data_IF_540701415154
#
_entry.id   IF_540701415154
#
_cell.length_a   1.000
_cell.length_b   1.000
_cell.length_c   1.000
_cell.angle_alpha   90.00
_cell.angle_beta   90.00
_cell.angle_gamma   90.00
#
_symmetry.space_group_name_H-M   'P 1'
#
loop_
_entity.id
_entity.type
_entity.pdbx_description
1 polymer ?
#
# COMPACT_ATOMS: atom_id res chain seq x y z
N UNK A 1 21.16 23.26 1.87
CA UNK A 1 21.30 21.63 2.18
C UNK A 1 20.28 21.17 1.25
N UNK A 2 20.68 20.10 0.17
CA UNK A 2 19.61 19.31 -0.82
C UNK A 2 19.48 18.36 0.18
N UNK A 3 18.22 18.24 0.20
CA UNK A 3 17.42 16.66 0.46
C UNK A 3 17.18 16.29 -0.52
N UNK A 4 18.12 15.67 -1.09
CA UNK A 4 17.67 14.37 -2.40
C UNK A 4 16.46 14.32 -1.70
N UNK A 5 15.50 14.08 -2.62
CA UNK A 5 14.24 13.61 -2.56
C UNK A 5 14.43 12.02 -3.19
N UNK A 6 15.60 11.25 -1.74
CA UNK A 6 15.60 9.73 -2.17
C UNK A 6 14.63 9.24 -2.31
N UNK A 7 14.67 8.45 -3.54
CA UNK A 7 13.50 7.42 -3.94
C UNK A 7 13.51 6.43 -2.93
N UNK A 8 12.02 7.17 -2.18
CA UNK A 8 11.58 6.27 -0.64
C UNK A 8 11.23 4.62 -1.00
N UNK A 9 12.51 4.00 -0.98
CA UNK A 9 12.18 2.11 -1.20
C UNK A 9 11.07 1.95 -0.52
N UNK A 10 10.31 1.06 -1.65
CA UNK A 10 9.21 0.49 -0.97
C UNK A 10 8.67 0.03 0.45
N UNK A 11 9.58 -0.54 0.81
CA UNK A 11 9.56 -0.57 2.64
C UNK A 11 9.50 0.62 3.63
N UNK A 12 10.84 1.07 3.67
CA UNK A 12 10.98 2.42 4.29
C UNK A 12 9.24 3.20 4.14
N UNK A 13 8.95 3.53 3.09
CA UNK A 13 7.50 3.94 2.40
C UNK A 13 6.35 3.54 3.10
N UNK A 14 6.45 1.61 3.26
CA UNK A 14 4.94 1.43 3.82
C UNK A 14 5.28 1.44 5.57
N UNK A 15 6.48 1.52 6.21
CA UNK A 15 6.66 1.58 7.01
C UNK A 15 6.34 3.22 7.87
N UNK A 16 6.40 4.00 7.37
CA UNK A 16 6.01 5.32 7.61
C UNK A 16 4.81 5.33 7.07
N UNK A 17 3.48 5.04 6.06
CA UNK A 17 2.35 4.63 5.80
C UNK A 17 1.75 3.81 7.15
N UNK A 18 2.10 2.79 7.57
CA UNK A 18 1.21 2.55 8.56
C UNK A 18 1.69 3.23 10.30
N UNK A 19 3.03 3.89 10.47
CA UNK A 19 3.05 4.79 11.20
C UNK A 19 2.11 6.18 11.05
N UNK A 20 1.38 6.59 10.12
CA UNK A 20 1.02 7.62 9.88
C UNK A 20 -0.80 7.48 9.97
N UNK A 21 -1.54 6.16 10.29
CA UNK A 21 -2.52 5.95 11.00
C UNK A 21 -3.36 5.98 9.70
N UNK A 22 -3.84 6.98 8.89
CA UNK A 22 -4.42 7.27 8.15
C UNK A 22 -5.43 6.28 7.18
N UNK A 23 -4.57 4.96 6.70
CA UNK A 23 -4.94 3.81 6.10
C UNK A 23 -6.02 2.50 7.23
N UNK A 24 -7.04 2.74 6.66
CA UNK A 24 -7.69 1.75 7.46
C UNK A 24 -7.10 0.25 7.12
N UNK A 25 -6.96 -0.48 8.20
CA UNK A 25 -6.52 -1.55 8.14
C UNK A 25 -5.10 -1.80 8.12
N UNK A 26 -4.73 -0.65 7.76
CA UNK A 26 -3.15 -0.74 7.63
C UNK A 26 -2.50 -0.33 9.15
N UNK A 27 -1.76 -1.23 10.13
CA UNK A 27 -1.67 -0.67 10.98
C UNK A 27 -0.67 -1.31 11.64
N UNK A 28 0.05 -1.48 13.01
CA UNK A 28 0.86 -2.16 13.81
C UNK A 28 -0.64 -3.31 14.88
N UNK A 29 0.24 -4.08 14.77
CA UNK A 29 -0.64 -5.03 15.69
C UNK A 29 0.33 -5.05 17.10
N UNK A 30 1.02 -4.68 17.63
CA UNK A 30 1.43 -4.76 18.66
C UNK A 30 1.96 -3.11 19.12
N UNK A 31 2.43 -2.71 20.29
CA UNK A 31 2.91 -1.33 20.50
C UNK A 31 4.50 -1.17 20.18
N UNK A 32 4.70 -2.54 20.72
CA UNK A 32 6.19 -2.50 19.95
C UNK A 32 7.10 -2.23 18.55
N UNK A 33 5.83 -2.48 17.48
CA UNK A 33 5.68 -1.86 16.26
C UNK A 33 6.85 -3.21 15.65
N UNK A 34 6.73 -4.45 16.28
CA UNK A 34 7.39 -5.24 15.37
C UNK A 34 6.63 -5.94 14.46
N UNK A 35 5.41 -6.00 14.49
CA UNK A 35 4.37 -6.50 13.46
C UNK A 35 3.18 -5.70 13.10
N UNK A 36 2.93 -5.58 12.12
CA UNK A 36 1.59 -4.97 11.08
C UNK A 36 0.78 -6.10 9.99
N UNK A 37 -0.36 -4.94 10.26
CA UNK A 37 -1.11 -5.70 9.11
C UNK A 37 -1.87 -5.10 7.89
N UNK A 38 -1.77 -5.80 7.00
CA UNK A 38 -2.43 -5.19 5.43
C UNK A 38 -3.78 -5.81 5.40
N UNK A 39 -4.49 -4.95 4.88
CA UNK A 39 -5.57 -5.47 4.32
C UNK A 39 -5.90 -5.63 3.07
N UNK A 40 -6.26 -6.96 3.16
CA UNK A 40 -6.10 -8.72 2.37
C UNK A 40 -7.40 -8.39 1.22
N UNK A 41 -8.36 -7.67 1.04
CA UNK A 41 -9.57 -8.08 0.86
C UNK A 41 -9.51 -8.87 -0.64
N UNK A 42 -10.33 -9.62 -0.94
CA UNK A 42 -10.26 -10.50 -2.17
C UNK A 42 -11.14 -9.56 -3.38
N UNK A 43 -10.27 -9.52 -4.79
CA UNK A 43 -10.97 -8.79 -5.97
C UNK A 43 -12.65 -9.16 -6.12
N UNK A 44 -12.26 -10.04 -6.17
CA UNK A 44 -13.97 -10.60 -6.49
C UNK A 44 -15.27 -10.20 -5.48
N UNK A 45 -14.70 -9.83 -4.24
CA UNK A 45 -15.62 -9.39 -3.32
C UNK A 45 -16.67 -8.07 -3.83
N UNK A 46 -17.79 -7.85 -4.21
CA UNK A 46 -18.72 -6.95 -4.30
C UNK A 46 -18.38 -5.85 -3.49
N UNK A 47 -17.98 -5.74 -2.27
CA UNK A 47 -17.85 -4.01 -1.07
C UNK A 47 -16.92 -3.85 -1.17
N UNK A 48 -15.85 -3.97 -2.07
CA UNK A 48 -14.67 -3.30 -2.13
C UNK A 48 -14.97 -1.83 -2.69
N UNK A 49 -14.45 -1.20 -1.48
CA UNK A 49 -14.52 0.48 -1.86
C UNK A 49 -12.71 1.32 -2.38
N UNK A 50 -13.46 2.55 -2.19
CA UNK A 50 -12.08 3.65 -2.85
C UNK A 50 -11.19 3.16 -1.68
N UNK A 51 -12.04 3.32 -0.34
CA UNK A 51 -10.48 3.16 0.79
C UNK A 51 -10.09 2.04 0.99
N UNK A 52 -10.79 0.97 0.61
CA UNK A 52 -9.85 -0.69 0.62
C UNK A 52 -8.30 -0.78 -0.15
N UNK A 53 -8.75 0.29 -1.70
CA UNK A 53 -7.61 0.40 -2.49
C UNK A 53 -6.87 1.72 -2.12
N UNK A 54 -6.47 2.37 -1.68
CA UNK A 54 -6.08 3.96 -1.14
C UNK A 54 -4.55 3.53 -1.19
N UNK A 55 -4.24 2.79 0.05
CA UNK A 55 -2.68 2.30 0.64
C UNK A 55 -2.23 2.07 -0.73
N UNK A 56 -2.88 0.99 -1.83
CA UNK A 56 -2.29 0.58 -3.30
C UNK A 56 -1.93 1.55 -4.01
N UNK A 57 -2.94 2.78 -4.16
CA UNK A 57 -2.66 3.82 -4.99
C UNK A 57 -1.23 4.19 -4.68
N UNK A 58 -0.81 5.33 -3.60
CA UNK A 58 0.20 5.59 -2.78
C UNK A 58 1.13 5.19 -3.08
N UNK A 59 1.61 3.87 -2.99
CA UNK A 59 2.82 2.93 -2.89
C UNK A 59 3.15 2.99 -4.41
N UNK A 60 2.46 3.16 -5.28
CA UNK A 60 2.53 3.51 -6.67
C UNK A 60 3.31 4.67 -6.99
N UNK A 61 2.40 5.62 -6.21
CA UNK A 61 3.31 6.98 -6.56
C UNK A 61 4.59 7.16 -5.81
N UNK A 62 4.93 6.77 -4.89
CA UNK A 62 5.93 6.22 -4.53
C UNK A 62 7.55 6.14 -5.40
N UNK A 63 6.56 4.94 -6.40
CA UNK A 63 7.76 4.36 -7.28
C UNK A 63 7.84 5.19 -8.21
N UNK A 64 7.12 6.17 -8.75
CA UNK A 64 7.05 6.96 -10.29
C UNK A 64 7.11 8.19 -10.24
N UNK A 65 7.45 9.05 -9.15
CA UNK A 65 8.07 10.91 -9.12
C UNK A 65 9.42 10.84 -9.31
N UNK A 66 10.16 10.86 -10.74
CA UNK A 66 11.22 11.39 -11.06
C UNK A 66 10.67 11.88 -11.97
N UNK A 67 10.14 13.24 -11.72
CA UNK A 67 10.46 14.20 -12.27
C UNK A 67 9.69 15.64 -11.16
N UNK A 68 10.39 16.78 -10.85
CA UNK A 68 10.60 17.77 -10.45
C UNK A 68 9.95 18.67 -11.83
N UNK A 69 8.81 19.35 -11.21
CA UNK A 69 8.02 20.14 -12.42
C UNK A 69 8.20 20.30 -13.73
N UNK A 70 6.96 19.46 -14.28
CA UNK A 70 6.71 19.94 -15.65
C UNK A 70 5.68 19.59 -15.92
N UNK A 71 5.08 18.65 -15.53
CA UNK A 71 3.04 18.40 -15.52
C UNK A 71 2.10 18.13 -14.10
N UNK A 72 1.14 18.54 -14.51
CA UNK A 72 0.32 18.36 -13.56
C UNK A 72 0.13 16.61 -12.97
N UNK A 73 0.03 16.98 -12.13
CA UNK A 73 -0.62 14.69 -11.92
C UNK A 73 -1.67 14.89 -13.14
N UNK A 74 -1.29 13.62 -13.77
CA UNK A 74 -2.20 13.03 -14.83
C UNK A 74 -3.55 13.13 -13.92
N UNK A 75 -4.52 13.80 -14.31
CA UNK A 75 -6.28 13.57 -13.44
C UNK A 75 -6.41 12.50 -13.27
N UNK A 76 -6.69 12.25 -11.99
CA UNK A 76 -7.90 10.81 -11.97
C UNK A 76 -8.20 10.50 -12.90
N UNK A 77 -7.54 9.16 -13.63
CA UNK A 77 -8.31 8.38 -15.06
C UNK A 77 -10.01 8.42 -14.24
N UNK A 78 -10.57 9.18 -15.01
CA UNK A 78 -12.20 8.94 -14.67
C UNK A 78 -12.68 8.01 -14.82
N UNK A 79 -12.68 6.87 -14.31
CA UNK A 79 -12.52 5.88 -14.48
C UNK A 79 -12.18 4.49 -13.38
N UNK A 80 -13.05 4.17 -12.46
CA UNK A 80 -12.80 3.50 -11.23
C UNK A 80 -12.64 2.15 -11.99
N UNK A 81 -12.17 1.42 -13.05
CA UNK A 81 -12.35 0.25 -14.07
C UNK A 81 -11.40 -0.67 -13.71
N UNK A 82 -9.86 0.29 -14.21
CA UNK A 82 -8.46 -0.51 -14.78
C UNK A 82 -7.80 -0.11 -14.07
N UNK A 83 -7.62 0.82 -12.88
CA UNK A 83 -6.17 1.25 -12.44
C UNK A 83 -5.86 0.62 -11.05
N UNK A 84 -7.16 0.52 -10.43
CA UNK A 84 -7.06 0.09 -8.81
C UNK A 84 -6.57 -1.70 -8.98
N UNK A 85 -6.52 -2.70 -10.18
CA UNK A 85 -5.87 -3.97 -9.99
C UNK A 85 -4.83 -3.81 -10.27
N UNK A 86 -4.21 -2.63 -10.82
CA UNK A 86 -2.54 -2.87 -11.29
C UNK A 86 -1.90 -2.36 -10.24
N UNK A 87 -2.21 -1.78 -9.46
CA UNK A 87 -2.11 -0.61 -8.40
C UNK A 87 -1.89 -2.04 -7.26
N UNK A 88 -2.99 -2.66 -6.92
CA UNK A 88 -2.85 -3.99 -5.91
C UNK A 88 -1.65 -5.04 -6.12
N UNK A 89 -1.72 -5.36 -7.40
CA UNK A 89 -0.55 -6.22 -8.26
C UNK A 89 0.51 -5.42 -7.86
N UNK A 90 0.96 -4.14 -7.94
CA UNK A 90 2.27 -3.56 -7.89
C UNK A 90 2.49 -3.58 -6.51
N UNK A 91 1.78 -3.10 -5.55
CA UNK A 91 2.00 -3.50 -4.29
C UNK A 91 2.81 -4.38 -3.69
N UNK A 92 1.63 -5.67 -4.45
CA UNK A 92 2.26 -7.40 -3.79
C UNK A 92 3.33 -7.63 -4.31
N UNK A 93 3.57 -7.04 -5.38
CA UNK A 93 5.00 -7.74 -6.12
C UNK A 93 5.98 -6.28 -5.35
N UNK A 94 5.45 -5.39 -5.03
CA UNK A 94 7.13 -4.95 -4.49
C UNK A 94 7.19 -5.19 -2.84
N UNK A 95 5.83 -5.69 -2.02
CA UNK A 95 6.07 -6.05 -0.71
C UNK A 95 6.92 -7.28 -0.53
N UNK A 96 6.60 -8.21 -1.85
CA UNK A 96 7.18 -9.60 -2.00
C UNK A 96 9.06 -9.55 -2.50
N UNK A 97 9.19 -8.28 -3.37
CA UNK A 97 10.01 -8.10 -3.61
C UNK A 97 11.30 -7.29 -2.47
N UNK A 98 11.10 -6.58 -1.78
CA UNK A 98 11.75 -6.16 -0.90
C UNK A 98 12.70 -6.76 0.04
N UNK A 99 11.81 -8.23 0.37
CA UNK A 99 12.72 -9.17 1.39
C UNK A 99 12.79 -8.55 2.76
N UNK A 100 12.20 -7.59 3.11
CA UNK A 100 11.90 -6.87 4.57
C UNK A 100 11.10 -7.19 5.59
N UNK A 101 9.85 -7.92 5.20
CA UNK A 101 8.75 -8.27 6.05
C UNK A 101 8.43 -9.53 5.98
N UNK A 102 8.20 -10.20 6.71
CA UNK A 102 8.18 -11.87 6.30
C UNK A 102 6.25 -12.13 6.74
N UNK A 103 6.16 -12.66 6.07
CA UNK A 103 4.79 -13.11 6.51
C UNK A 103 4.04 -14.25 7.72
N UNK A 104 3.79 -13.66 9.24
CA UNK A 104 3.50 -14.25 10.57
C UNK A 104 2.57 -14.74 10.56
N UNK A 105 1.15 -14.08 10.14
CA UNK A 105 -0.18 -14.72 9.92
C UNK A 105 -0.62 -14.75 8.50
N UNK A 106 -1.87 -15.64 7.90
CA UNK A 106 -2.44 -15.09 6.97
C UNK A 106 -3.91 -15.24 7.51
N UNK A 107 -4.54 -14.07 7.91
CA UNK A 107 -5.81 -13.85 8.27
C UNK A 107 -6.83 -13.46 6.88
N UNK A 108 -6.46 -13.71 5.66
CA UNK A 108 -6.85 -13.49 4.45
C UNK A 108 -7.94 -13.61 3.79
N UNK A 109 -8.35 -15.08 4.40
CA UNK A 109 -9.87 -15.94 4.07
C UNK A 109 -10.75 -15.39 4.91
N UNK A 110 -10.46 -14.66 6.46
CA UNK A 110 -11.53 -14.02 7.01
C UNK A 110 -12.59 -13.42 6.09
N UNK A 111 -14.01 -13.78 6.64
CA UNK A 111 -15.02 -13.29 6.05
C UNK A 111 -15.44 -11.93 6.24
N UNK A 112 -15.37 -11.48 7.51
CA UNK A 112 -14.94 -9.69 8.17
C UNK A 112 -14.16 -8.64 7.87
N UNK A 113 -12.85 -9.43 8.18
CA UNK A 113 -11.90 -9.01 8.38
C UNK A 113 -10.67 -9.95 8.07
N UNK A 114 -10.59 -9.39 6.72
CA UNK A 114 -9.40 -10.32 5.76
C UNK A 114 -7.86 -9.47 5.83
N UNK A 115 -7.12 -9.72 6.28
CA UNK A 115 -5.65 -9.35 6.36
C UNK A 115 -4.55 -10.33 6.37
N UNK A 116 -3.39 -9.58 6.49
CA UNK A 116 -2.15 -10.74 6.63
C UNK A 116 -1.50 -9.87 7.64
N UNK A 117 -0.84 -10.47 8.47
CA UNK A 117 0.17 -9.68 9.31
C UNK A 117 2.26 -9.97 8.86
N UNK A 118 2.67 -9.22 8.97
CA UNK A 118 4.33 -9.03 8.43
C UNK A 118 5.23 -8.34 9.41
#
# INVERSE_FOLDING_TARGET
ARREAQKLRFGPWLVSAVNSGIYPGLCWTSPSREAFRVPWKHNARKDITSSDVEVFKVGEMGRSHAHPQTHPPPPPSSGLGEGKWAWKTNFRCALRSTRMFRLLEDHSKRGDDPHKVF
#
